data_IF_223343317846
#
_entry.id   IF_223343317846
#
_cell.length_a   1.000
_cell.length_b   1.000
_cell.length_c   1.000
_cell.angle_alpha   90.00
_cell.angle_beta   90.00
_cell.angle_gamma   90.00
#
_symmetry.space_group_name_H-M   'P 1'
#
loop_
_entity.id
_entity.type
_entity.pdbx_description
1 polymer ?
#
# COMPACT_ATOMS: atom_id res chain seq x y z
N UNK A 1 -41.94 46.25 7.96
CA UNK A 1 -41.58 45.62 6.77
C UNK A 1 -40.42 44.89 7.78
N UNK A 2 -40.72 43.50 7.72
CA UNK A 2 -39.61 42.47 8.72
C UNK A 2 -38.46 41.76 7.68
N UNK A 3 -37.41 42.26 8.83
CA UNK A 3 -36.13 41.85 8.36
C UNK A 3 -35.61 40.54 8.40
N UNK A 4 -36.27 39.82 9.40
CA UNK A 4 -35.81 38.44 9.41
C UNK A 4 -35.88 37.30 8.59
N UNK A 5 -34.86 37.66 7.48
CA UNK A 5 -34.63 36.36 6.53
C UNK A 5 -33.49 36.32 5.79
N UNK A 6 -32.51 36.32 6.41
CA UNK A 6 -31.00 36.03 6.34
C UNK A 6 -30.63 35.37 6.98
N UNK A 7 -30.42 34.15 6.80
CA UNK A 7 -29.32 32.84 6.94
C UNK A 7 -29.63 31.58 5.53
N UNK A 8 -28.74 31.01 5.60
CA UNK A 8 -26.99 30.80 5.90
C UNK A 8 -26.28 30.85 3.96
N UNK A 9 -24.82 30.68 4.66
CA UNK A 9 -24.28 29.26 3.60
C UNK A 9 -23.23 29.68 3.63
N UNK A 10 -22.79 28.54 5.54
CA UNK A 10 -21.79 27.88 5.52
C UNK A 10 -21.47 27.55 4.18
N UNK A 11 -20.15 27.63 3.69
CA UNK A 11 -18.77 27.06 2.64
C UNK A 11 -18.42 26.18 3.19
N UNK A 12 -17.72 25.66 4.05
CA UNK A 12 -16.43 24.98 4.49
C UNK A 12 -16.44 24.20 3.31
N UNK A 13 -15.89 24.42 1.72
CA UNK A 13 -14.74 23.86 0.84
C UNK A 13 -14.14 22.57 1.88
N UNK A 14 -14.73 21.46 2.24
CA UNK A 14 -13.67 20.43 2.17
C UNK A 14 -13.12 20.37 1.13
N UNK A 15 -12.03 20.60 0.73
CA UNK A 15 -11.38 20.12 -0.49
C UNK A 15 -11.34 18.58 -0.11
N UNK A 16 -11.76 17.72 -1.17
CA UNK A 16 -11.77 16.50 -1.07
C UNK A 16 -9.73 16.39 -0.94
N UNK A 17 -9.53 15.37 0.18
CA UNK A 17 -7.93 15.52 0.31
C UNK A 17 -7.54 13.94 -0.89
N UNK A 18 -7.72 14.55 -1.80
CA UNK A 18 -7.00 13.86 -2.80
C UNK A 18 -5.61 12.77 -2.24
N UNK A 19 -6.05 11.81 -2.05
CA UNK A 19 -5.06 10.51 -1.62
C UNK A 19 -3.69 10.88 -2.59
N UNK A 20 -2.68 11.16 -2.23
CA UNK A 20 -1.73 11.37 -3.46
C UNK A 20 -1.94 10.15 -4.39
N UNK A 21 -1.37 10.61 -5.77
CA UNK A 21 -1.89 9.04 -6.94
C UNK A 21 -0.49 7.76 -6.56
N UNK A 22 -1.21 6.49 -6.08
CA UNK A 22 0.04 5.75 -5.82
C UNK A 22 0.97 5.51 -6.50
N UNK A 23 2.14 5.59 -6.66
CA UNK A 23 3.07 5.01 -7.83
C UNK A 23 3.45 3.33 -7.06
N UNK A 24 3.36 2.78 -8.64
CA UNK A 24 3.56 0.90 -8.39
C UNK A 24 4.82 0.54 -8.82
N UNK A 25 5.37 0.22 -7.87
CA UNK A 25 6.58 -0.50 -8.51
C UNK A 25 6.33 -2.37 -8.60
N UNK A 26 6.98 -2.28 -9.70
CA UNK A 26 6.95 -3.46 -10.55
C UNK A 26 8.13 -4.28 -9.93
N UNK A 27 8.35 -5.68 -8.61
CA UNK A 27 8.92 -6.27 -8.88
C UNK A 27 9.13 -7.94 -9.43
N UNK A 28 10.15 -8.16 -10.14
CA UNK A 28 10.14 -9.90 -10.69
C UNK A 28 11.30 -10.35 -10.48
N UNK A 29 11.17 -11.76 -9.99
CA UNK A 29 12.45 -12.72 -9.49
C UNK A 29 12.87 -13.87 -10.34
N UNK A 30 13.57 -14.37 -11.16
CA UNK A 30 13.93 -15.73 -11.14
C UNK A 30 13.51 -16.62 -10.03
N UNK A 31 12.90 -17.95 -10.73
CA UNK A 31 12.37 -18.92 -9.05
C UNK A 31 13.61 -19.71 -9.00
N UNK A 32 14.80 -19.09 -8.42
CA UNK A 32 15.65 -19.95 -8.50
C UNK A 32 17.08 -19.28 -6.72
N UNK A 33 17.38 -19.72 -6.42
CA UNK A 33 18.30 -19.80 -5.22
C UNK A 33 17.47 -18.66 -4.00
N UNK A 34 16.67 -18.42 -3.69
CA UNK A 34 15.67 -17.74 -2.93
C UNK A 34 16.02 -16.54 -3.09
N UNK A 35 16.22 -15.94 -4.67
CA UNK A 35 15.80 -14.84 -4.71
C UNK A 35 14.67 -14.04 -4.47
N UNK A 36 13.56 -14.63 -3.87
CA UNK A 36 11.89 -14.21 -3.15
C UNK A 36 12.08 -13.30 -2.41
N UNK A 37 13.67 -14.01 -1.54
CA UNK A 37 13.72 -13.38 0.01
C UNK A 37 14.41 -11.72 0.27
N UNK A 38 15.81 -12.00 -0.52
CA UNK A 38 15.60 -9.89 -0.62
C UNK A 38 14.64 -9.28 -1.62
N UNK A 39 13.88 -9.86 -2.13
CA UNK A 39 12.86 -9.31 -3.01
C UNK A 39 11.67 -8.36 -1.71
N UNK A 40 11.49 -9.56 -1.18
CA UNK A 40 10.31 -9.26 -0.20
C UNK A 40 10.86 -8.71 0.68
N UNK A 41 12.05 -8.77 1.03
CA UNK A 41 12.38 -7.86 2.38
C UNK A 41 12.82 -6.33 1.66
N UNK A 42 12.60 -6.21 0.42
CA UNK A 42 12.59 -4.78 -0.19
C UNK A 42 11.57 -4.42 -0.08
N UNK A 43 10.27 -5.03 -0.56
CA UNK A 43 9.34 -4.60 -0.23
C UNK A 43 8.82 -3.98 0.49
N UNK A 44 9.44 -4.86 1.48
CA UNK A 44 8.79 -4.19 3.17
C UNK A 44 9.46 -3.06 3.45
N UNK A 45 10.70 -2.93 3.40
CA UNK A 45 11.08 -1.85 3.54
C UNK A 45 10.72 -0.36 2.44
N UNK A 46 10.36 -0.08 1.73
CA UNK A 46 9.48 0.39 0.47
C UNK A 46 7.92 0.92 0.90
N UNK A 47 7.53 -0.14 1.60
CA UNK A 47 5.76 -0.10 1.63
C UNK A 47 6.05 0.78 3.33
N UNK A 48 6.67 0.39 4.21
CA UNK A 48 7.39 1.03 5.22
C UNK A 48 7.51 2.74 5.37
N UNK A 49 8.72 2.90 4.30
CA UNK A 49 9.18 3.79 4.22
C UNK A 49 8.62 4.82 3.08
N UNK A 50 7.43 4.51 2.62
CA UNK A 50 6.50 5.21 1.58
C UNK A 50 5.73 5.37 1.29
N UNK A 51 4.93 5.56 2.20
CA UNK A 51 2.92 5.58 1.97
C UNK A 51 2.49 5.82 0.92
N UNK A 52 3.05 6.22 -0.47
CA UNK A 52 2.45 6.89 -1.60
C UNK A 52 3.17 5.47 -2.65
N UNK A 53 3.83 4.44 -2.07
CA UNK A 53 3.79 3.54 -2.88
C UNK A 53 3.55 2.00 -2.73
N UNK A 54 2.74 1.21 -3.70
CA UNK A 54 2.46 0.69 -4.11
C UNK A 54 3.54 -1.06 -4.90
N UNK A 55 3.60 -1.95 -4.23
CA UNK A 55 4.91 -2.86 -4.77
C UNK A 55 3.63 -3.71 -5.09
N UNK A 56 3.99 -4.60 -6.43
CA UNK A 56 3.63 -5.63 -7.10
C UNK A 56 4.27 -6.33 -7.80
N UNK A 57 4.75 -7.97 -7.08
CA UNK A 57 4.63 -8.98 -6.74
C UNK A 57 4.64 -9.98 -8.42
N UNK A 58 5.43 -10.27 -9.57
CA UNK A 58 5.09 -11.50 -10.63
C UNK A 58 5.61 -12.65 -10.10
N UNK A 59 4.85 -13.31 -9.59
CA UNK A 59 5.22 -14.62 -9.24
C UNK A 59 4.66 -15.68 -9.76
N UNK A 60 5.54 -17.11 -9.85
CA UNK A 60 4.84 -18.18 -10.24
C UNK A 60 4.17 -18.62 -9.12
N UNK A 61 3.32 -19.60 -8.61
CA UNK A 61 2.58 -20.54 -8.03
C UNK A 61 3.64 -21.36 -7.30
N UNK A 62 4.78 -21.88 -7.67
CA UNK A 62 6.23 -22.50 -6.85
C UNK A 62 5.96 -21.16 -6.06
N UNK A 63 6.62 -19.68 -6.47
CA UNK A 63 7.45 -19.13 -5.25
C UNK A 63 6.27 -18.68 -4.53
N UNK A 64 4.86 -18.11 -4.96
CA UNK A 64 3.58 -17.81 -3.89
C UNK A 64 3.90 -18.47 -2.78
N UNK A 65 3.84 -19.24 -2.35
CA UNK A 65 3.63 -19.96 -1.00
C UNK A 65 5.01 -19.30 -0.49
N UNK A 66 5.99 -18.95 -0.96
CA UNK A 66 7.77 -18.99 -0.62
C UNK A 66 7.71 -17.42 -0.31
N UNK A 67 7.28 -16.61 -1.20
CA UNK A 67 7.02 -15.16 -0.60
C UNK A 67 5.78 -14.56 0.16
N UNK A 68 4.79 -15.86 0.14
CA UNK A 68 3.84 -15.50 1.49
C UNK A 68 4.28 -15.68 2.59
N UNK A 69 4.99 -16.94 2.42
CA UNK A 69 5.71 -17.57 4.13
C UNK A 69 6.90 -16.40 4.57
N UNK A 70 7.44 -15.79 3.34
CA UNK A 70 8.96 -14.93 4.09
C UNK A 70 8.32 -13.49 4.29
N UNK A 71 7.29 -12.99 3.32
CA UNK A 71 6.27 -12.19 4.11
C UNK A 71 6.13 -12.11 5.68
N UNK A 72 5.28 -13.02 5.30
CA UNK A 72 4.97 -13.49 7.31
C UNK A 72 5.73 -13.56 8.22
N UNK A 73 7.12 -13.79 7.58
CA UNK A 73 8.19 -14.36 8.47
C UNK A 73 8.90 -12.68 8.70
N UNK A 74 8.68 -11.14 8.07
CA UNK A 74 8.84 -10.21 8.40
C UNK A 74 7.79 -9.02 8.62
N UNK A 75 6.85 -9.45 8.34
CA UNK A 75 5.68 -8.66 9.36
C UNK A 75 4.74 -9.06 10.71
N UNK A 76 4.64 -8.54 11.57
CA UNK A 76 3.65 -8.85 12.96
C UNK A 76 2.11 -9.12 11.83
N UNK A 77 1.50 -9.33 12.47
CA UNK A 77 -0.14 -9.54 12.38
C UNK A 77 -0.22 -8.02 11.72
N UNK A 78 -0.25 -7.20 12.69
CA UNK A 78 -0.68 -6.19 12.53
C UNK A 78 -0.32 -5.52 11.49
N UNK A 79 1.35 -5.30 11.26
CA UNK A 79 1.97 -4.44 9.92
C UNK A 79 1.37 -5.50 8.71
N UNK A 80 0.98 -6.44 8.83
CA UNK A 80 0.52 -7.57 7.47
C UNK A 80 -0.87 -6.83 7.45
N UNK A 81 -2.05 -6.99 7.91
CA UNK A 81 -2.93 -6.09 8.11
C UNK A 81 -2.72 -4.53 7.17
N UNK A 82 -1.81 -3.49 7.79
CA UNK A 82 -1.78 -2.06 7.42
C UNK A 82 -0.96 -2.20 6.26
N UNK A 83 -0.14 -3.18 5.65
CA UNK A 83 0.90 -2.83 4.30
C UNK A 83 0.59 -4.49 3.35
N UNK A 84 -0.71 -4.76 3.52
CA UNK A 84 -1.41 -6.02 2.63
C UNK A 84 -1.88 -5.57 1.31
N UNK A 85 -3.04 -4.30 1.69
CA UNK A 85 -3.32 -3.70 0.42
C UNK A 85 -2.02 -3.16 -0.39
N UNK A 86 -1.19 -2.61 0.34
CA UNK A 86 -0.03 -2.17 -0.79
C UNK A 86 1.04 -3.22 -1.02
N UNK A 87 1.07 -4.73 -1.14
CA UNK A 87 2.12 -5.56 -1.70
C UNK A 87 0.96 -6.77 -1.99
N UNK A 88 1.08 -6.50 -3.31
CA UNK A 88 0.33 -6.98 -4.65
C UNK A 88 0.92 -8.35 -5.12
#
# INVERSE_FOLDING_TARGET
MDISKFSPLSSTHLRPTMSPPSKNVLFHAVPAWGHHKPMVALAVIITRTRLDIIVTMITTGVLYSKIMNELKSKLSAQEYNQLSSRIQ
#
